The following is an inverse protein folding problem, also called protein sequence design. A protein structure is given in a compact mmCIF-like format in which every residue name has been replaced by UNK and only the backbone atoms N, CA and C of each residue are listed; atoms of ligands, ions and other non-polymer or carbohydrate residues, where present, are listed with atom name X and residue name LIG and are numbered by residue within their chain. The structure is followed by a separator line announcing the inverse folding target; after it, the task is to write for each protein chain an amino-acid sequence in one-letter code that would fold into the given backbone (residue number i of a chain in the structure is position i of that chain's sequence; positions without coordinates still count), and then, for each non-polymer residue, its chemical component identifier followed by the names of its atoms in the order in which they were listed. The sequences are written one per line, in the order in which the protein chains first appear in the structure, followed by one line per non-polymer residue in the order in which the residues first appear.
data_IF_894695399526
#
_entry.id   IF_894695399526
#
_cell.length_a   1.000
_cell.length_b   1.000
_cell.length_c   1.000
_cell.angle_alpha   90.00
_cell.angle_beta   90.00
_cell.angle_gamma   90.00
#
_symmetry.space_group_name_H-M   'P 1'
#
loop_
_entity.id
_entity.type
_entity.pdbx_description
1 polymer ?
#
# COMPACT_ATOMS: atom_id res chain seq x y z
N UNK A 1 -12.12 -90.51 -26.17
CA UNK A 1 -10.35 -89.80 -25.89
C UNK A 1 -10.41 -88.70 -26.11
N UNK A 2 -10.51 -88.03 -25.09
CA UNK A 2 -10.25 -86.38 -24.16
C UNK A 2 -9.32 -86.16 -25.32
N UNK A 3 -9.33 -84.78 -25.30
CA UNK A 3 -10.25 -83.21 -24.79
C UNK A 3 -9.22 -82.17 -25.60
N UNK A 4 -9.84 -80.92 -25.67
CA UNK A 4 -9.50 -79.87 -25.97
C UNK A 4 -9.12 -78.98 -25.01
N UNK A 5 -7.47 -78.67 -24.42
CA UNK A 5 -7.12 -77.35 -24.32
C UNK A 5 -6.14 -76.35 -25.52
N UNK A 6 -6.52 -75.26 -26.39
CA UNK A 6 -6.67 -74.13 -26.07
C UNK A 6 -5.80 -73.09 -25.21
N UNK A 7 -4.81 -73.05 -25.85
CA UNK A 7 -3.78 -71.51 -25.78
C UNK A 7 -4.67 -70.20 -25.57
N UNK A 8 -4.10 -69.76 -24.22
CA UNK A 8 -4.87 -68.23 -24.10
C UNK A 8 -3.62 -67.40 -24.49
N UNK A 9 -4.20 -66.63 -25.59
CA UNK A 9 -3.51 -64.89 -25.58
C UNK A 9 -4.12 -64.53 -24.92
N UNK A 10 -2.94 -63.68 -24.21
CA UNK A 10 -2.77 -62.52 -23.41
C UNK A 10 -3.30 -61.24 -24.01
N UNK A 11 -4.49 -61.02 -23.17
CA UNK A 11 -4.94 -59.50 -23.81
C UNK A 11 -4.05 -58.36 -22.77
N UNK A 12 -3.98 -57.34 -23.20
CA UNK A 12 -3.52 -55.98 -22.79
C UNK A 12 -4.12 -55.13 -22.18
N UNK A 13 -3.27 -55.12 -21.00
CA UNK A 13 -3.44 -54.22 -19.82
C UNK A 13 -4.06 -52.62 -19.63
N UNK A 14 -4.54 -52.29 -20.63
CA UNK A 14 -4.24 -51.21 -21.29
C UNK A 14 -5.82 -50.32 -21.23
N UNK A 15 -7.26 -51.13 -20.85
CA UNK A 15 -8.25 -50.87 -21.10
C UNK A 15 -9.81 -50.67 -19.10
N UNK A 16 -8.60 -50.44 -18.38
CA UNK A 16 -9.29 -50.16 -16.93
C UNK A 16 -8.85 -48.79 -16.03
N UNK A 17 -8.09 -48.40 -17.14
CA UNK A 17 -7.72 -46.81 -16.65
C UNK A 17 -8.81 -46.04 -17.23
N UNK A 18 -9.49 -46.16 -18.60
CA UNK A 18 -10.72 -45.93 -18.93
C UNK A 18 -11.96 -45.75 -17.99
N UNK A 19 -12.19 -47.09 -17.71
CA UNK A 19 -13.51 -47.21 -16.71
C UNK A 19 -13.49 -46.04 -15.47
N UNK A 20 -12.52 -46.00 -14.86
CA UNK A 20 -12.48 -45.23 -13.50
C UNK A 20 -13.03 -43.68 -13.65
N UNK A 21 -12.43 -42.99 -15.51
CA UNK A 21 -12.94 -41.81 -15.94
C UNK A 21 -14.27 -41.61 -15.66
N UNK A 22 -15.22 -42.07 -16.31
CA UNK A 22 -16.91 -42.13 -16.17
C UNK A 22 -17.78 -42.09 -15.02
N UNK A 23 -17.07 -42.86 -14.00
CA UNK A 23 -17.93 -43.31 -12.39
C UNK A 23 -17.66 -41.91 -12.13
N UNK A 24 -16.60 -40.82 -12.16
CA UNK A 24 -16.86 -39.94 -10.97
C UNK A 24 -17.44 -38.85 -11.85
N UNK A 25 -18.38 -38.64 -12.48
CA UNK A 25 -18.78 -37.61 -13.46
C UNK A 25 -20.48 -38.08 -13.05
N UNK A 26 -20.66 -38.96 -11.53
CA UNK A 26 -22.04 -39.56 -11.51
C UNK A 26 -22.96 -38.54 -10.16
N UNK A 27 -22.43 -38.03 -9.77
CA UNK A 27 -22.32 -37.48 -7.88
C UNK A 27 -22.18 -36.10 -8.05
N UNK A 28 -22.85 -35.68 -9.23
CA UNK A 28 -23.19 -34.00 -9.27
C UNK A 28 -24.90 -34.46 -9.37
N UNK A 29 -26.05 -33.91 -8.42
CA UNK A 29 -26.53 -33.57 -8.20
C UNK A 29 -27.87 -33.62 -6.79
N UNK A 30 -28.28 -32.28 -6.45
CA UNK A 30 -28.68 -32.15 -5.36
C UNK A 30 -27.74 -31.62 -3.60
N UNK A 31 -27.61 -30.64 -3.26
CA UNK A 31 -27.92 -30.06 -1.94
C UNK A 31 -28.16 -28.84 -1.93
N UNK A 32 -29.69 -27.94 -2.03
CA UNK A 32 -29.54 -26.34 -2.35
C UNK A 32 -28.90 -25.48 -2.21
N UNK A 33 -29.10 -24.75 -2.92
CA UNK A 33 -28.12 -23.33 -2.97
C UNK A 33 -28.92 -22.87 -1.86
N UNK A 34 -28.43 -22.47 -0.40
CA UNK A 34 -28.50 -21.68 0.62
C UNK A 34 -27.24 -20.54 0.43
N UNK A 35 -28.20 -19.61 -0.47
CA UNK A 35 -27.88 -18.40 -0.26
C UNK A 35 -27.42 -17.80 1.12
N UNK A 36 -26.69 -17.50 1.82
CA UNK A 36 -26.33 -17.37 3.20
C UNK A 36 -25.36 -16.10 2.63
N UNK A 37 -26.66 -14.80 2.44
CA UNK A 37 -26.37 -13.61 2.07
C UNK A 37 -25.71 -12.96 3.74
N UNK A 38 -24.74 -13.44 4.12
CA UNK A 38 -23.91 -13.14 5.28
C UNK A 38 -22.45 -12.79 5.21
N UNK A 39 -22.47 -11.76 3.03
CA UNK A 39 -21.08 -11.10 3.49
C UNK A 39 -21.52 -9.49 3.72
N UNK A 40 -21.42 -9.12 4.89
CA UNK A 40 -21.08 -7.98 5.61
C UNK A 40 -20.03 -7.74 4.32
N UNK A 41 -20.85 -6.17 3.38
CA UNK A 41 -19.61 -6.19 2.63
C UNK A 41 -18.39 -5.58 3.63
N UNK A 42 -17.30 -6.37 3.46
CA UNK A 42 -15.99 -5.16 4.03
C UNK A 42 -15.93 -3.86 2.92
N UNK A 43 -16.26 -2.68 4.02
CA UNK A 43 -16.77 -1.55 3.26
C UNK A 43 -15.34 -1.24 2.77
N UNK A 44 -15.45 -0.96 1.56
CA UNK A 44 -14.20 -0.68 0.49
C UNK A 44 -13.65 0.26 1.08
N UNK A 45 -12.31 -0.06 1.59
CA UNK A 45 -11.68 0.84 1.88
C UNK A 45 -10.65 1.79 0.59
N UNK A 46 -10.61 3.29 0.73
CA UNK A 46 -9.90 4.08 -0.37
C UNK A 46 -8.32 3.88 -0.46
N UNK A 47 -7.90 3.27 -1.29
CA UNK A 47 -6.43 3.00 -1.73
C UNK A 47 -5.71 4.42 -1.33
N UNK A 48 -4.38 4.30 -1.08
CA UNK A 48 -3.46 5.60 -0.85
C UNK A 48 -2.33 5.07 -1.20
N UNK A 49 -1.39 4.97 -2.12
CA UNK A 49 -0.13 4.91 -2.49
C UNK A 49 0.36 5.74 -2.56
N UNK A 50 1.50 5.49 -1.58
CA UNK A 50 3.28 7.25 -1.39
C UNK A 50 4.12 5.87 -2.07
N UNK A 51 4.60 6.61 -3.55
CA UNK A 51 5.62 6.32 -4.01
C UNK A 51 6.71 7.25 -3.44
N UNK A 52 8.02 6.64 -2.81
CA UNK A 52 9.18 7.46 -2.30
C UNK A 52 10.06 7.13 -2.24
N UNK A 53 11.40 7.80 -1.28
CA UNK A 53 12.71 7.36 -1.40
C UNK A 53 12.89 7.68 -0.05
N UNK A 54 13.76 7.04 0.65
CA UNK A 54 13.92 6.82 2.17
C UNK A 54 15.11 7.86 2.45
N UNK A 55 15.83 8.81 1.86
CA UNK A 55 16.69 9.79 2.04
C UNK A 55 16.42 11.35 1.30
N UNK A 56 14.70 11.17 0.46
CA UNK A 56 14.46 12.29 0.03
C UNK A 56 13.82 13.36 1.12
N UNK A 57 14.31 14.12 0.80
CA UNK A 57 13.64 15.44 2.35
C UNK A 57 12.47 15.84 2.20
N UNK A 58 11.47 15.50 0.87
CA UNK A 58 10.55 15.54 0.96
C UNK A 58 9.60 14.75 1.04
N UNK A 59 9.84 13.11 0.71
CA UNK A 59 9.15 12.10 1.60
C UNK A 59 9.29 11.94 2.88
N UNK A 60 11.11 12.03 3.78
CA UNK A 60 10.58 12.51 4.95
C UNK A 60 9.55 12.97 5.79
N UNK A 61 9.69 13.99 5.32
CA UNK A 61 8.83 15.10 5.33
C UNK A 61 7.14 14.91 5.21
N UNK A 62 7.19 14.23 4.43
CA UNK A 62 5.52 13.84 4.28
C UNK A 62 5.20 13.12 4.94
N UNK A 63 6.00 11.74 5.37
CA UNK A 63 6.10 11.16 6.28
C UNK A 63 5.86 10.93 7.49
N UNK A 64 6.80 12.21 8.19
CA UNK A 64 7.06 12.36 9.48
C UNK A 64 6.16 13.42 9.90
N UNK A 65 5.52 14.67 9.05
CA UNK A 65 4.70 15.64 9.73
C UNK A 65 2.93 15.56 8.96
N UNK A 66 2.85 15.05 7.81
CA UNK A 66 1.76 14.59 7.22
C UNK A 66 0.99 12.84 7.20
N UNK A 67 1.56 12.20 6.94
CA UNK A 67 0.98 10.93 6.71
C UNK A 67 1.18 9.89 7.95
N UNK A 68 1.31 10.57 8.85
CA UNK A 68 1.51 9.85 10.22
C UNK A 68 -0.09 10.44 10.64
N UNK A 69 -0.65 11.26 10.31
CA UNK A 69 -1.85 11.96 10.71
C UNK A 69 -3.16 10.91 10.52
N UNK A 70 -2.91 10.44 9.48
CA UNK A 70 -3.78 8.67 9.25
C UNK A 70 -4.38 8.14 10.46
N UNK A 71 -3.02 7.43 10.87
CA UNK A 71 -3.48 7.54 12.47
C UNK A 71 -4.16 8.18 13.44
N UNK A 72 -3.58 9.27 13.80
CA UNK A 72 -4.23 10.34 14.91
C UNK A 72 -5.52 10.63 14.43
N UNK A 73 -5.91 10.95 13.30
CA UNK A 73 -6.91 10.98 12.82
C UNK A 73 -8.19 10.20 12.93
N UNK A 74 -7.48 8.85 12.94
CA UNK A 74 -8.54 7.54 12.59
C UNK A 74 -9.21 7.61 11.37
N UNK A 75 -8.58 8.30 10.33
CA UNK A 75 -9.00 7.77 8.54
C UNK A 75 -7.86 6.57 8.09
N UNK A 76 -7.01 6.55 8.62
CA UNK A 76 -6.30 5.02 8.29
C UNK A 76 -7.80 3.53 8.65
N UNK A 77 -8.79 3.78 9.49
CA UNK A 77 -9.67 2.81 9.74
C UNK A 77 -10.29 2.63 7.91
N UNK A 78 -10.44 3.95 7.38
CA UNK A 78 -11.25 4.22 5.88
C UNK A 78 -10.43 3.64 5.06
N UNK A 79 -8.59 3.83 5.40
CA UNK A 79 -7.77 3.61 4.30
C UNK A 79 -7.06 2.34 3.96
N UNK A 80 -6.53 2.37 2.40
CA UNK A 80 -6.12 1.06 2.15
C UNK A 80 -4.49 1.82 1.92
N UNK A 81 -3.46 2.15 3.42
CA UNK A 81 -2.28 2.62 3.06
C UNK A 81 -1.46 1.63 1.81
N UNK A 82 -0.59 1.85 1.33
CA UNK A 82 -0.02 0.93 0.32
C UNK A 82 1.25 2.24 -0.07
N UNK A 83 3.21 1.62 0.95
CA UNK A 83 4.01 2.13 0.82
C UNK A 83 4.87 1.23 -0.12
N UNK A 84 5.50 2.43 -0.86
CA UNK A 84 5.94 1.78 -2.14
C UNK A 84 7.87 2.49 -2.32
N UNK A 85 9.21 1.87 -1.21
CA UNK A 85 10.23 2.46 -1.21
C UNK A 85 10.63 2.25 -2.33
N UNK A 86 10.97 3.32 -3.32
CA UNK A 86 11.95 2.81 -4.56
C UNK A 86 11.97 3.91 -5.21
N UNK A 87 11.30 4.68 -5.23
CA UNK A 87 11.09 6.10 -5.66
C UNK A 87 11.65 6.36 -7.03
N UNK A 88 13.00 6.96 -7.40
CA UNK A 88 13.22 6.86 -8.53
C UNK A 88 14.60 6.49 -8.87
N UNK A 89 14.64 5.56 -8.02
CA UNK A 89 15.68 4.12 -8.09
C UNK A 89 15.86 3.88 -9.30
N UNK A 90 16.75 3.31 -9.78
CA UNK A 90 17.33 2.77 -10.93
C UNK A 90 17.57 1.26 -11.22
N UNK A 91 17.14 0.28 -12.07
CA UNK A 91 17.63 -1.11 -11.88
C UNK A 91 19.17 -1.00 -13.25
N UNK A 92 20.05 -1.01 -13.10
CA UNK A 92 21.36 -1.08 -14.11
C UNK A 92 21.67 -2.49 -14.97
N UNK A 93 21.71 -2.54 -16.16
CA UNK A 93 22.41 -3.72 -16.86
C UNK A 93 22.48 -4.55 -16.37
N UNK A 94 23.37 -4.27 -15.27
CA UNK A 94 24.09 -5.70 -14.20
C UNK A 94 23.18 -6.25 -13.20
N UNK A 95 21.64 -5.94 -13.10
CA UNK A 95 20.69 -5.82 -12.07
C UNK A 95 20.77 -5.03 -10.94
N UNK A 96 22.05 -4.38 -10.58
CA UNK A 96 22.72 -3.53 -9.29
C UNK A 96 21.01 -2.54 -9.61
N UNK A 97 20.63 -2.32 -8.24
CA UNK A 97 19.86 -1.03 -8.10
C UNK A 97 20.65 0.28 -7.55
N UNK A 98 20.52 1.61 -8.14
CA UNK A 98 21.35 2.77 -7.73
C UNK A 98 19.96 3.64 -7.58
N UNK A 99 20.53 4.22 -6.53
CA UNK A 99 19.56 5.45 -5.79
C UNK A 99 20.17 6.77 -5.81
N UNK A 100 19.56 8.26 -5.71
CA UNK A 100 20.05 9.49 -6.25
C UNK A 100 20.94 9.56 -5.36
N UNK A 101 20.39 9.54 -3.74
CA UNK A 101 20.99 9.59 -2.29
C UNK A 101 22.26 8.74 -2.26
N UNK A 102 22.52 7.94 -2.95
CA UNK A 102 23.64 6.55 -2.75
C UNK A 102 23.02 5.75 -2.33
N UNK A 103 24.59 4.81 -1.31
CA UNK A 103 24.33 3.81 -0.63
C UNK A 103 23.47 3.33 0.18
N UNK A 104 23.33 4.55 1.15
CA UNK A 104 22.81 4.44 2.50
C UNK A 104 21.09 4.51 1.96
N UNK A 105 20.29 5.19 0.61
CA UNK A 105 19.07 5.50 0.35
C UNK A 105 18.30 3.87 0.23
N UNK A 106 19.52 3.57 -1.20
CA UNK A 106 19.09 1.71 -1.25
C UNK A 106 19.21 0.77 -0.20
N UNK A 107 20.23 1.32 0.80
CA UNK A 107 19.83 0.18 2.36
C UNK A 107 18.85 0.73 2.58
N UNK A 108 18.15 1.57 3.07
CA UNK A 108 17.12 2.37 4.21
C UNK A 108 15.78 2.02 3.12
N UNK A 109 15.61 2.15 1.30
CA UNK A 109 14.74 1.24 0.97
C UNK A 109 13.98 0.01 0.80
N UNK A 110 15.44 -0.60 0.99
CA UNK A 110 15.37 -1.94 1.03
C UNK A 110 14.69 -2.86 2.17
N UNK A 111 15.46 -1.40 3.71
CA UNK A 111 14.70 -1.98 4.99
C UNK A 111 13.22 -1.71 5.11
N UNK A 112 13.43 -0.60 4.74
CA UNK A 112 11.72 -0.62 4.95
C UNK A 112 10.69 -1.43 3.91
N UNK A 113 11.35 -2.02 2.85
CA UNK A 113 10.51 -3.04 2.00
C UNK A 113 10.49 -4.38 2.71
N UNK A 114 11.51 -4.70 3.74
CA UNK A 114 11.78 -5.62 4.25
C UNK A 114 10.57 -5.68 5.54
N UNK A 115 11.04 -4.37 6.43
CA UNK A 115 9.95 -4.80 7.35
C UNK A 115 8.36 -4.35 7.02
N UNK A 116 7.85 -3.76 5.56
CA UNK A 116 6.81 -3.71 5.01
C UNK A 116 6.26 -5.47 4.64
N UNK A 117 7.05 -6.15 4.59
CA UNK A 117 7.13 -7.89 4.05
C UNK A 117 7.37 -8.89 5.47
N UNK A 118 7.56 -8.38 6.41
CA UNK A 118 7.67 -9.52 7.65
C UNK A 118 7.19 -8.65 8.86
N UNK A 119 6.40 -7.75 8.46
CA UNK A 119 5.07 -6.65 9.40
C UNK A 119 3.99 -6.66 8.72
N UNK A 120 3.22 -7.38 7.85
CA UNK A 120 2.22 -6.87 6.87
C UNK A 120 1.14 -6.15 7.35
N UNK A 121 0.94 -6.36 8.55
CA UNK A 121 -0.10 -5.24 9.39
C UNK A 121 0.53 -3.79 9.10
N UNK A 122 -0.35 -3.07 8.61
CA UNK A 122 0.37 -1.11 8.65
C UNK A 122 0.56 -0.89 10.12
N UNK A 123 -0.28 -1.18 10.89
CA UNK A 123 -0.27 -0.27 12.21
C UNK A 123 1.19 -1.05 12.88
N UNK A 124 1.49 -2.81 12.68
CA UNK A 124 3.10 -2.79 12.94
C UNK A 124 4.33 -2.10 12.40
N UNK A 125 4.52 -2.63 10.83
CA UNK A 125 5.38 -1.62 9.89
C UNK A 125 5.74 -0.07 10.10
N UNK A 126 4.55 0.41 10.19
CA UNK A 126 4.55 2.15 10.25
C UNK A 126 4.89 2.71 11.12
N UNK A 127 4.91 2.47 12.06
CA UNK A 127 5.92 2.58 13.46
C UNK A 127 7.04 2.92 13.11
N UNK A 128 8.06 1.72 12.64
CA UNK A 128 9.62 1.30 12.44
C UNK A 128 9.73 2.13 11.18
N UNK A 129 8.97 2.46 10.09
CA UNK A 129 9.39 3.49 9.15
C UNK A 129 9.08 5.08 9.23
N UNK A 130 8.26 5.40 10.05
CA UNK A 130 7.95 6.69 10.51
C UNK A 130 9.67 6.95 11.58
N UNK A 131 9.75 5.47 12.27
CA UNK A 131 11.22 6.33 13.02
C UNK A 131 12.31 6.19 12.19
N UNK A 132 12.45 5.68 11.13
CA UNK A 132 13.66 5.49 10.35
C UNK A 132 13.93 7.10 9.78
N UNK A 133 12.31 7.33 8.98
CA UNK A 133 11.98 8.48 7.85
C UNK A 133 12.15 9.57 8.97
N UNK A 134 11.96 9.27 10.86
CA UNK A 134 11.79 11.31 11.55
C UNK A 134 13.88 11.21 11.71
N UNK A 135 14.18 10.02 11.90
CA UNK A 135 15.86 10.37 11.48
C UNK A 135 16.54 10.89 10.60
N UNK A 136 15.75 10.62 9.27
CA UNK A 136 15.69 10.96 8.02
C UNK A 136 16.01 12.65 8.40
N UNK A 137 14.49 12.95 8.33
CA UNK A 137 14.05 14.50 8.27
C UNK A 137 15.31 15.33 9.18
N UNK A 138 15.85 14.54 10.52
CA UNK A 138 16.45 15.53 11.74
C UNK A 138 18.03 15.22 10.97
N UNK A 139 18.41 14.33 9.67
CA UNK A 139 19.98 14.49 9.11
C UNK A 139 20.99 13.41 10.02
N UNK A 140 20.39 12.23 10.58
CA UNK A 140 20.53 11.47 11.43
C UNK A 140 20.50 10.08 10.89
N UNK A 141 20.05 9.96 9.72
CA UNK A 141 19.82 8.15 9.00
C UNK A 141 20.94 7.40 9.26
N UNK A 142 22.31 7.53 9.66
CA UNK A 142 23.07 6.56 10.25
C UNK A 142 22.64 5.86 11.17
N UNK A 143 22.02 6.45 12.26
CA UNK A 143 21.60 6.13 13.44
C UNK A 143 19.70 5.25 13.40
N UNK A 144 19.85 4.92 12.24
CA UNK A 144 18.40 4.00 11.95
C UNK A 144 18.15 2.81 12.81
N UNK A 145 19.27 1.86 12.75
CA UNK A 145 18.94 0.68 13.61
C UNK A 145 18.61 0.84 15.34
N UNK A 146 18.88 1.93 15.43
CA UNK A 146 18.59 2.45 16.84
C UNK A 146 16.50 2.54 16.70
N UNK A 147 15.64 2.59 15.89
CA UNK A 147 14.67 2.43 15.57
C UNK A 147 14.18 0.95 16.22
N UNK A 148 14.73 -0.18 16.44
CA UNK A 148 14.67 -1.49 16.80
C UNK A 148 14.43 -1.75 18.32
N UNK A 149 15.45 -0.78 19.39
CA UNK A 149 15.13 -0.24 20.39
C UNK A 149 14.11 0.48 21.05
N UNK A 150 13.89 1.63 20.37
CA UNK A 150 12.94 2.45 20.67
C UNK A 150 11.44 1.65 20.50
N UNK A 151 11.45 0.79 19.54
CA UNK A 151 10.09 0.49 19.50
C UNK A 151 9.91 -1.23 20.19
N UNK A 152 10.83 -1.53 20.49
CA UNK A 152 11.15 -3.17 21.62
C UNK A 152 11.21 -3.95 20.27
N UNK A 153 11.63 -3.85 19.16
CA UNK A 153 11.12 -4.80 17.71
C UNK A 153 12.50 -5.68 18.03
N UNK A 154 12.26 -6.94 17.51
CA UNK A 154 12.86 -8.07 17.16
C UNK A 154 13.89 -7.73 15.72
N UNK A 155 15.30 -7.09 15.25
CA UNK A 155 15.90 -6.80 14.28
C UNK A 155 15.76 -7.78 13.31
N UNK A 156 15.79 -10.02 13.86
CA UNK A 156 16.56 -10.89 13.12
C UNK A 156 15.44 -10.86 11.50
N UNK A 157 14.23 -10.79 11.60
CA UNK A 157 13.13 -10.55 10.56
C UNK A 157 13.30 -9.69 9.61
N UNK A 158 13.75 -8.34 9.74
CA UNK A 158 14.35 -7.82 8.88
C UNK A 158 15.52 -7.60 8.16
N UNK A 159 16.37 -8.17 8.86
CA UNK A 159 17.90 -8.65 9.06
C UNK A 159 17.98 -9.58 7.83
N UNK A 160 17.16 -10.32 8.34
CA UNK A 160 16.61 -11.74 7.30
C UNK A 160 15.93 -11.44 5.98
N UNK A 161 15.44 -11.19 5.81
CA UNK A 161 14.89 -10.48 4.75
C UNK A 161 16.11 -9.66 4.01
N UNK A 162 16.93 -8.72 4.32
CA UNK A 162 17.92 -8.17 3.99
C UNK A 162 18.84 -8.95 3.22
N UNK A 163 19.05 -9.96 4.43
CA UNK A 163 20.72 -10.74 3.37
C UNK A 163 20.05 -11.86 2.51
N UNK A 164 19.04 -12.19 2.98
CA UNK A 164 18.95 -13.66 2.24
C UNK A 164 17.98 -13.41 0.83
N UNK A 165 18.27 -12.20 -0.02
CA UNK A 165 17.78 -11.64 -1.42
C UNK A 165 16.55 -11.48 -1.15
N UNK A 166 15.25 -12.03 -0.10
CA UNK A 166 14.23 -11.51 -0.66
C UNK A 166 13.75 -9.81 -0.74
N UNK A 167 15.34 -9.14 0.18
CA UNK A 167 15.26 -7.26 0.08
C UNK A 167 15.22 -7.13 -1.07
N UNK A 168 15.93 -7.40 -2.42
CA UNK A 168 16.57 -7.28 -3.77
C UNK A 168 14.88 -7.72 -4.07
N UNK A 169 14.47 -9.08 -4.03
CA UNK A 169 13.05 -9.54 -4.72
C UNK A 169 11.92 -8.21 -4.67
N UNK A 170 11.94 -7.62 -3.01
CA UNK A 170 11.03 -6.75 -2.65
C UNK A 170 11.27 -5.35 -3.86
N UNK A 171 12.35 -4.89 -3.77
CA UNK A 171 12.89 -4.37 -4.30
C UNK A 171 12.63 -3.90 -6.01
N UNK A 172 12.68 -4.93 -6.65
CA UNK A 172 12.41 -5.70 -8.12
C UNK A 172 10.77 -5.35 -7.91
N UNK A 173 10.02 -5.71 -7.19
CA UNK A 173 8.82 -5.41 -7.29
C UNK A 173 8.19 -4.12 -6.92
N UNK A 174 8.81 -3.59 -5.92
CA UNK A 174 8.88 -2.09 -6.21
C UNK A 174 9.06 -1.31 -7.57
N UNK A 175 10.04 -1.50 -8.17
CA UNK A 175 10.65 -1.16 -9.30
C UNK A 175 9.46 -1.52 -10.29
N UNK A 176 8.90 -2.60 -10.56
CA UNK A 176 7.49 -2.61 -11.23
C UNK A 176 6.45 -2.18 -11.23
N UNK A 177 5.75 -1.67 -9.90
CA UNK A 177 4.64 -0.80 -9.75
C UNK A 177 5.08 0.15 -9.85
N UNK A 178 6.19 0.86 -9.71
CA UNK A 178 6.73 2.30 -9.93
C UNK A 178 6.88 2.71 -11.31
N UNK A 179 7.36 1.78 -12.34
CA UNK A 179 7.21 1.79 -13.12
C UNK A 179 6.31 2.05 -14.48
N UNK A 180 5.49 1.02 -13.76
CA UNK A 180 3.84 0.68 -14.47
C UNK A 180 2.79 1.52 -14.06
N UNK A 181 2.92 3.02 -13.00
CA UNK A 181 2.62 4.46 -13.28
C UNK A 181 1.66 4.81 -14.16
N UNK A 182 0.55 5.22 -14.27
CA UNK A 182 0.16 6.30 -15.43
C UNK A 182 -0.69 7.01 -15.39
N UNK A 183 -0.38 8.53 -15.35
CA UNK A 183 1.17 8.79 -16.21
C UNK A 183 2.65 8.41 -14.93
N UNK A 184 3.46 8.19 -15.63
CA UNK A 184 4.44 7.84 -15.27
C UNK A 184 4.89 9.32 -13.79
N UNK A 185 5.72 8.80 -12.61
CA UNK A 185 5.79 9.38 -12.48
C UNK A 185 6.47 10.56 -12.03
N UNK A 186 7.07 12.09 -11.73
CA UNK A 186 7.50 13.34 -12.39
C UNK A 186 8.55 13.55 -11.08
N UNK A 187 8.57 13.32 -10.02
CA UNK A 187 9.02 13.42 -8.95
C UNK A 187 8.92 12.46 -7.39
N UNK A 188 9.78 12.15 -6.70
CA UNK A 188 9.17 11.94 -5.29
C UNK A 188 8.72 13.25 -3.80
N UNK A 189 8.19 13.01 -3.08
CA UNK A 189 7.25 11.93 -2.96
C UNK A 189 5.77 11.75 -3.93
N UNK A 190 5.28 10.61 -4.64
CA UNK A 190 4.23 10.48 -5.92
C UNK A 190 3.06 10.00 -4.94
N UNK A 191 2.38 10.35 -4.55
CA UNK A 191 0.76 10.22 -4.09
C UNK A 191 -0.31 9.82 -4.80
N UNK A 192 -0.75 8.90 -5.08
CA UNK A 192 -1.89 8.44 -5.51
C UNK A 192 -3.07 8.04 -4.38
N UNK A 193 -4.45 8.79 -4.82
CA UNK A 193 -5.60 8.29 -4.07
C UNK A 193 -6.68 7.76 -4.95
N UNK A 194 -7.10 6.58 -4.91
CA UNK A 194 -7.97 5.85 -5.78
C UNK A 194 -7.60 5.91 -6.63
N UNK A 195 -6.34 5.46 -7.54
CA UNK A 195 -5.86 5.69 -8.84
C UNK A 195 -5.92 7.33 -9.19
N UNK A 196 -6.31 8.08 -8.37
CA UNK A 196 -6.05 9.42 -9.10
C UNK A 196 -4.68 10.27 -8.57
N UNK A 197 -3.71 10.43 -9.10
CA UNK A 197 -2.05 11.12 -9.08
C UNK A 197 -2.75 12.65 -8.56
N UNK A 198 -2.05 13.13 -7.13
CA UNK A 198 -2.35 13.92 -6.87
C UNK A 198 -1.38 15.58 -7.22
N UNK A 199 -0.44 15.36 -7.47
CA UNK A 199 0.48 16.08 -8.11
C UNK A 199 0.34 17.11 -6.90
N UNK A 200 0.97 18.30 -7.28
CA UNK A 200 1.36 19.49 -6.31
C UNK A 200 0.41 19.80 -5.28
N UNK A 201 -1.00 19.01 -4.79
CA UNK A 201 -1.60 18.81 -3.79
C UNK A 201 -1.53 17.69 -3.03
N UNK A 202 -0.61 17.05 -3.11
CA UNK A 202 -0.30 15.37 -2.65
C UNK A 202 -0.18 15.65 -1.04
N UNK A 203 -0.29 16.80 -0.50
CA UNK A 203 0.23 17.15 1.29
C UNK A 203 -1.54 16.80 1.83
N UNK A 204 -2.41 17.25 0.50
CA UNK A 204 -4.03 17.25 0.82
C UNK A 204 -5.29 15.68 0.73
N UNK A 205 -3.76 14.93 0.78
CA UNK A 205 -4.42 13.55 0.40
C UNK A 205 -5.78 13.13 1.83
N UNK A 206 -5.37 13.52 2.78
CA UNK A 206 -6.58 13.35 4.01
C UNK A 206 -8.01 13.35 3.00
N UNK A 207 -7.69 14.98 2.76
CA UNK A 207 -9.36 15.42 1.88
C UNK A 207 -10.00 14.67 0.54
N UNK A 208 -8.63 14.09 -0.10
CA UNK A 208 -9.48 13.37 -1.29
C UNK A 208 -9.44 11.78 -0.72
N UNK A 209 -8.87 11.39 0.38
CA UNK A 209 -9.65 10.32 0.73
C UNK A 209 -10.64 10.39 1.50
N UNK A 210 -11.04 11.34 1.99
CA UNK A 210 -12.93 11.49 2.64
C UNK A 210 -13.59 11.90 2.02
N UNK A 211 -13.19 12.32 0.62
CA UNK A 211 -14.19 12.65 -0.80
C UNK A 211 -14.51 11.32 -1.51
N UNK A 212 -13.22 10.14 -1.52
CA UNK A 212 -13.44 9.01 -1.93
C UNK A 212 -14.13 8.32 -1.49
N UNK A 213 -14.13 8.07 -0.14
CA UNK A 213 -14.78 7.00 0.91
C UNK A 213 -16.55 6.91 0.56
N UNK A 214 -17.23 6.30 0.12
CA UNK A 214 -18.24 5.87 0.11
C UNK A 214 -19.40 5.23 1.31
N UNK A 215 -18.09 4.90 2.26
CA UNK A 215 -18.80 3.94 3.57
C UNK A 215 -19.26 4.80 4.72
N UNK A 216 -20.34 4.14 5.57
CA UNK A 216 -21.20 4.92 5.89
C UNK A 216 -20.48 5.55 7.74
N UNK A 217 -19.07 4.67 7.70
CA UNK A 217 -18.77 4.95 8.99
C UNK A 217 -17.54 5.63 8.76
N UNK A 218 -18.16 7.38 8.90
CA UNK A 218 -16.82 8.42 8.19
C UNK A 218 -15.96 8.91 9.65
N UNK A 219 -15.04 8.76 9.50
CA UNK A 219 -14.10 9.17 10.57
C UNK A 219 -14.29 10.99 10.84
N UNK A 220 -13.96 11.39 12.09
CA UNK A 220 -14.51 12.67 12.35
C UNK A 220 -13.68 13.87 11.30
N UNK A 221 -12.75 13.58 11.45
CA UNK A 221 -11.87 14.33 9.93
C UNK A 221 -12.21 14.88 9.17
N UNK A 222 -13.06 13.75 8.46
CA UNK A 222 -13.70 13.67 6.88
C UNK A 222 -14.66 14.43 7.36
N UNK A 223 -15.05 15.36 8.19
CA UNK A 223 -16.27 16.19 8.46
C UNK A 223 -16.35 17.16 8.28
N UNK A 224 -16.98 18.34 7.58
CA UNK A 224 -16.29 19.59 6.96
C UNK A 224 -16.05 20.69 7.32
N UNK A 225 -16.44 20.59 8.89
CA UNK A 225 -15.42 21.53 10.41
C UNK A 225 -14.43 20.87 10.56
N UNK A 226 -14.03 19.76 10.69
CA UNK A 226 -12.69 19.45 10.60
C UNK A 226 -11.54 20.14 9.50
N UNK A 227 -12.14 19.56 8.11
CA UNK A 227 -11.13 20.06 6.67
C UNK A 227 -10.74 21.32 6.84
N UNK A 228 -11.95 22.45 7.43
CA UNK A 228 -11.48 23.55 7.28
C UNK A 228 -10.17 23.90 8.35
N UNK A 229 -10.18 23.20 9.28
CA UNK A 229 -9.41 23.24 10.60
C UNK A 229 -8.06 23.00 9.99
N UNK A 230 -7.44 21.74 9.22
CA UNK A 230 -6.73 21.11 8.75
C UNK A 230 -6.05 21.96 7.85
N UNK A 231 -7.06 22.78 7.05
CA UNK A 231 -6.64 23.46 5.65
C UNK A 231 -5.64 25.06 6.41
N UNK A 232 -6.31 25.50 7.54
CA UNK A 232 -5.93 26.55 8.00
C UNK A 232 -4.48 25.98 9.26
N UNK A 233 -4.38 25.20 9.56
CA UNK A 233 -3.75 24.70 10.35
C UNK A 233 -1.88 24.16 9.17
N UNK A 234 -2.20 24.33 7.67
CA UNK A 234 -1.13 24.51 7.03
C UNK A 234 -0.60 25.93 7.19
N UNK A 235 0.81 25.84 7.29
CA UNK A 235 1.67 27.38 7.10
C UNK A 235 1.53 27.54 5.38
N UNK A 236 0.80 27.73 4.65
CA UNK A 236 0.51 28.20 3.49
C UNK A 236 0.00 30.09 3.70
N UNK A 237 1.23 30.67 3.17
CA UNK A 237 1.06 32.29 3.62
C UNK A 237 0.45 32.29 2.15
N UNK A 238 -0.67 32.30 2.25
CA UNK A 238 -1.39 33.10 1.01
C UNK A 238 -2.53 34.84 1.35
N UNK A 239 -1.20 35.95 1.17
CA UNK A 239 -1.71 37.58 1.23
C UNK A 239 -2.74 37.55 -0.10
N UNK A 240 -4.05 37.17 -0.33
CA UNK A 240 -4.84 37.47 -0.94
C UNK A 240 -6.85 37.59 -0.34
N UNK A 241 -6.70 38.88 0.13
CA UNK A 241 -8.16 39.31 0.04
C UNK A 241 -9.08 39.25 -0.87
N UNK A 242 -9.36 38.05 -0.46
CA UNK A 242 -11.19 38.32 -1.69
C UNK A 242 -12.18 39.53 -0.29
N UNK A 243 -12.22 40.32 -1.18
CA UNK A 243 -13.22 41.13 -0.41
C UNK A 243 -14.28 40.79 -1.10
N UNK A 244 -15.19 40.40 0.01
CA UNK A 244 -16.50 40.08 -0.05
C UNK A 244 -17.37 41.46 -0.02
N UNK A 245 -17.79 41.79 -1.04
CA UNK A 245 -18.85 42.90 -1.13
C UNK A 245 -19.91 42.28 -0.92
N UNK A 246 -20.60 42.71 0.28
CA UNK A 246 -21.77 43.13 1.09
C UNK A 246 -22.39 43.83 0.51
N UNK A 247 -23.17 43.62 -0.57
CA UNK A 247 -24.77 44.80 -0.87
C UNK A 247 -25.97 44.18 0.24
N UNK A 248 -25.74 44.43 1.14
CA UNK A 248 -27.28 44.97 1.96
C UNK A 248 -27.63 46.35 1.77
N UNK A 249 -28.78 46.58 0.25
CA UNK A 249 -29.79 47.76 0.81
C UNK A 249 -31.20 47.29 1.50
N UNK A 250 -30.87 47.64 2.16
CA UNK A 250 -32.27 47.19 3.42
C UNK A 250 -33.35 47.84 3.13
N UNK A 251 -34.26 47.40 3.81
CA UNK A 251 -36.05 47.65 4.15
C UNK A 251 -36.14 48.90 5.04
N UNK A 252 -36.70 50.23 4.34
CA UNK A 252 -38.00 50.48 5.56
C UNK A 252 -37.51 51.52 6.38
N UNK A 253 -37.67 52.93 5.93
CA UNK A 253 -38.91 53.70 7.34
C UNK A 253 -39.03 54.88 6.60
N UNK A 254 -39.95 55.65 6.72
CA UNK A 254 -41.18 56.38 6.42
C UNK A 254 -40.94 57.13 4.84
#
# INVERSE_FOLDING_TARGET
MESHRRLIPFLSLGNHLLILLIISCLFVNHCSGSSINGGGSEKEKVTLELYYESLCPYCSNLIVNYLYKLFDSGVIAITQLKLVPYGNAKIRANGTITCQHGQYECLLNTVEACAIDVWPDVNEHFPFIYCVESLVYQGKYTQWETCFEKLGLDPNPVANCYNTGRGKELELGYAAVTNDLKPPHRYVPWVVVDGQPLYDDYRNFISYICKAYNGTSVPSACSESSIGVILASLPYRTNNRVKVISQNVGHNIM
#
